data_IF_208030647233
#
_entry.id   IF_208030647233
#
_cell.length_a   1.000
_cell.length_b   1.000
_cell.length_c   1.000
_cell.angle_alpha   90.00
_cell.angle_beta   90.00
_cell.angle_gamma   90.00
#
_symmetry.space_group_name_H-M   'P 1'
#
loop_
_entity.id
_entity.type
_entity.pdbx_description
1 polymer ?
#
# COMPACT_ATOMS: atom_id res chain seq x y z
N UNK A 1 -18.76 56.52 -24.86
CA UNK A 1 -18.45 56.03 -25.70
C UNK A 1 -18.02 54.42 -25.32
N UNK A 2 -18.99 53.78 -26.03
CA UNK A 2 -18.89 52.36 -25.74
C UNK A 2 -18.38 51.54 -26.65
N UNK A 3 -17.41 50.39 -26.28
CA UNK A 3 -17.24 49.01 -26.86
C UNK A 3 -17.13 47.89 -25.77
N UNK A 4 -17.27 46.69 -25.75
CA UNK A 4 -18.59 46.21 -26.07
C UNK A 4 -17.40 44.94 -26.69
N UNK A 5 -17.13 43.86 -26.25
CA UNK A 5 -17.07 42.35 -27.02
C UNK A 5 -16.96 41.40 -26.04
N UNK A 6 -17.28 40.80 -24.71
CA UNK A 6 -17.68 39.62 -25.68
C UNK A 6 -16.26 38.17 -25.43
N UNK A 7 -16.58 37.57 -24.04
CA UNK A 7 -17.31 36.37 -24.18
C UNK A 7 -16.87 35.20 -25.42
N UNK A 8 -15.43 34.63 -25.36
CA UNK A 8 -15.19 33.26 -26.04
C UNK A 8 -14.43 32.56 -24.67
N UNK A 9 -14.51 31.41 -23.87
CA UNK A 9 -15.42 30.18 -23.79
C UNK A 9 -14.63 29.13 -25.05
N UNK A 10 -13.29 29.12 -24.76
CA UNK A 10 -12.62 27.85 -24.61
C UNK A 10 -12.03 27.26 -23.55
N UNK A 11 -13.17 26.06 -22.94
CA UNK A 11 -12.84 25.32 -22.06
C UNK A 11 -11.88 23.98 -23.46
N UNK A 12 -10.31 24.49 -22.87
CA UNK A 12 -9.84 23.26 -23.48
C UNK A 12 -9.84 21.99 -22.00
N UNK A 13 -10.34 21.68 -22.27
CA UNK A 13 -10.33 20.00 -21.46
C UNK A 13 -9.08 19.17 -22.04
N UNK A 14 -8.26 19.46 -21.34
CA UNK A 14 -6.82 18.71 -21.40
C UNK A 14 -7.23 17.25 -20.19
N UNK A 15 -7.84 16.42 -21.43
CA UNK A 15 -8.06 14.70 -20.56
C UNK A 15 -6.79 14.10 -21.75
N UNK A 16 -6.30 13.32 -20.84
CA UNK A 16 -4.80 12.12 -20.98
C UNK A 16 -3.99 12.99 -20.58
N UNK A 17 -3.15 12.81 -19.82
CA UNK A 17 -2.04 11.97 -19.37
C UNK A 17 -2.00 11.81 -18.28
N UNK A 18 -2.73 10.63 -17.96
CA UNK A 18 -2.43 9.87 -16.25
C UNK A 18 -1.31 9.34 -16.38
N UNK A 19 -0.53 10.03 -15.36
CA UNK A 19 0.88 9.71 -14.89
C UNK A 19 0.85 7.79 -15.00
N UNK A 20 1.65 7.68 -16.35
CA UNK A 20 2.49 6.58 -16.22
C UNK A 20 3.23 6.26 -15.54
N UNK A 21 3.25 5.12 -14.22
CA UNK A 21 4.47 4.65 -13.65
C UNK A 21 5.11 4.28 -14.30
N UNK A 22 6.35 4.62 -14.11
CA UNK A 22 7.66 4.07 -15.17
C UNK A 22 7.78 2.53 -14.43
N UNK A 23 7.08 1.96 -15.42
CA UNK A 23 7.53 0.81 -15.44
C UNK A 23 7.82 0.18 -16.90
N UNK A 24 8.51 1.47 -17.38
CA UNK A 24 8.86 1.31 -18.97
C UNK A 24 9.97 0.89 -19.66
N UNK A 25 10.56 0.19 -18.47
CA UNK A 25 12.01 -0.45 -18.60
C UNK A 25 12.20 -2.07 -17.88
N UNK A 26 11.20 -2.60 -17.86
CA UNK A 26 11.21 -3.91 -17.74
C UNK A 26 11.10 -4.79 -18.82
N UNK A 27 11.64 -5.67 -19.48
CA UNK A 27 10.80 -6.62 -20.81
C UNK A 27 9.73 -7.54 -20.36
N UNK A 28 9.20 -7.21 -19.29
CA UNK A 28 7.46 -7.97 -18.93
C UNK A 28 6.73 -7.03 -19.83
N UNK A 29 5.95 -7.33 -20.57
CA UNK A 29 4.25 -6.71 -20.92
C UNK A 29 3.43 -6.10 -19.48
N UNK A 30 3.35 -4.81 -19.94
CA UNK A 30 2.57 -4.24 -18.77
C UNK A 30 1.53 -5.04 -18.12
N UNK A 31 0.45 -5.60 -18.91
CA UNK A 31 -0.78 -6.46 -18.66
C UNK A 31 -0.36 -7.65 -17.78
N UNK A 32 1.18 -8.34 -17.84
CA UNK A 32 1.50 -9.53 -17.24
C UNK A 32 2.07 -9.12 -16.21
N UNK A 33 2.73 -7.65 -15.96
CA UNK A 33 3.02 -7.38 -14.43
C UNK A 33 1.63 -7.32 -13.65
N UNK A 34 0.56 -6.34 -13.90
CA UNK A 34 -0.36 -5.87 -13.68
C UNK A 34 -0.73 -7.14 -12.44
N UNK A 35 -1.12 -8.21 -13.36
CA UNK A 35 -1.54 -9.85 -13.06
C UNK A 35 -1.29 -10.39 -12.37
N UNK A 36 0.02 -10.41 -12.43
CA UNK A 36 1.48 -11.14 -11.35
C UNK A 36 0.74 -10.15 -9.97
N UNK A 37 0.98 -9.04 -9.84
CA UNK A 37 0.69 -8.12 -9.10
C UNK A 37 -0.29 -8.57 -8.22
N UNK A 38 -1.84 -8.35 -8.99
CA UNK A 38 -2.77 -8.73 -8.67
C UNK A 38 -3.00 -10.51 -8.14
N UNK A 39 -2.74 -11.77 -8.48
CA UNK A 39 -2.40 -12.77 -8.01
C UNK A 39 -1.23 -12.57 -6.45
N UNK A 40 -0.83 -11.61 -6.91
CA UNK A 40 0.68 -11.83 -5.32
C UNK A 40 -0.53 -11.13 -4.35
N UNK A 41 -1.37 -10.02 -4.39
CA UNK A 41 -2.14 -9.60 -3.64
C UNK A 41 -3.35 -10.81 -3.09
N UNK A 42 -3.71 -10.75 -3.84
CA UNK A 42 -4.83 -12.38 -3.75
C UNK A 42 -3.94 -13.41 -3.16
N UNK A 43 -3.25 -13.79 -3.06
CA UNK A 43 -2.73 -14.89 -2.51
C UNK A 43 -2.86 -14.78 -1.37
N UNK A 44 -1.73 -13.34 -1.14
CA UNK A 44 -1.54 -12.71 0.79
C UNK A 44 -2.76 -12.25 1.58
N UNK A 45 -3.95 -12.17 0.60
CA UNK A 45 -5.17 -12.22 1.36
C UNK A 45 -5.97 -13.53 1.77
N UNK A 46 -5.73 -14.66 1.12
CA UNK A 46 -6.36 -15.58 1.14
C UNK A 46 -6.22 -16.21 2.25
N UNK A 47 -7.36 -16.82 2.56
CA UNK A 47 -7.38 -17.81 3.92
C UNK A 47 -7.41 -19.12 4.15
N UNK A 48 -7.70 -19.81 2.68
CA UNK A 48 -7.47 -20.82 1.87
C UNK A 48 -6.50 -21.66 1.55
N UNK A 49 -6.16 -22.52 1.62
CA UNK A 49 -4.68 -23.29 0.90
C UNK A 49 -4.91 -23.30 -0.38
N UNK A 50 -6.16 -23.53 -0.79
CA UNK A 50 -6.32 -24.42 -1.79
C UNK A 50 -6.72 -22.83 -2.91
N UNK A 51 -6.71 -22.00 -2.69
CA UNK A 51 -6.81 -20.34 -3.49
C UNK A 51 -5.61 -19.78 -3.27
N UNK A 52 -4.29 -20.04 -2.16
CA UNK A 52 -3.42 -19.50 -2.00
C UNK A 52 -2.45 -20.59 -3.35
N UNK A 53 -2.42 -21.85 -3.37
CA UNK A 53 -1.39 -22.67 -4.03
C UNK A 53 -2.22 -22.00 -5.46
N UNK A 54 -3.27 -22.16 -5.93
CA UNK A 54 -4.03 -21.49 -7.57
C UNK A 54 -3.24 -20.26 -7.62
N UNK A 55 -3.22 -18.89 -6.61
CA UNK A 55 -2.72 -18.16 -7.49
C UNK A 55 -1.37 -18.54 -7.28
N UNK A 56 -0.94 -18.80 -6.72
CA UNK A 56 0.96 -19.15 -7.09
C UNK A 56 1.33 -19.73 -8.15
N UNK A 57 0.46 -20.70 -8.29
CA UNK A 57 1.00 -21.46 -9.39
C UNK A 57 0.59 -21.16 -10.99
N UNK A 58 -1.14 -20.34 -10.78
CA UNK A 58 -0.62 -19.01 -12.10
C UNK A 58 0.06 -18.14 -12.14
N UNK A 59 0.13 -17.61 -11.08
CA UNK A 59 1.41 -16.74 -11.17
C UNK A 59 2.94 -17.03 -11.92
N UNK A 60 3.11 -18.22 -11.41
CA UNK A 60 4.64 -18.99 -11.34
C UNK A 60 4.31 -19.33 -13.47
N UNK A 61 3.22 -20.14 -13.38
CA UNK A 61 3.17 -19.96 -15.01
C UNK A 61 3.65 -19.03 -15.92
N UNK A 62 2.59 -18.02 -15.47
CA UNK A 62 2.77 -16.63 -16.37
C UNK A 62 4.14 -16.01 -16.54
N UNK A 63 4.75 -16.27 -15.36
CA UNK A 63 6.45 -15.85 -15.43
C UNK A 63 7.14 -16.98 -15.92
N UNK A 64 6.76 -18.12 -16.41
CA UNK A 64 7.67 -19.37 -16.93
C UNK A 64 7.03 -19.01 -18.69
N UNK A 65 6.20 -18.80 -18.96
CA UNK A 65 5.89 -17.59 -20.14
C UNK A 65 6.75 -17.23 -20.79
N UNK A 66 7.77 -16.33 -19.92
CA UNK A 66 8.06 -14.94 -19.95
C UNK A 66 9.72 -15.15 -19.50
N UNK A 67 10.31 -16.88 -19.79
CA UNK A 67 11.46 -16.54 -18.88
C UNK A 67 11.98 -15.49 -17.52
N UNK A 68 11.21 -15.44 -16.53
CA UNK A 68 11.33 -14.80 -15.62
C UNK A 68 10.66 -15.89 -13.87
N UNK A 69 11.25 -15.03 -13.18
CA UNK A 69 10.64 -15.81 -11.56
C UNK A 69 10.64 -14.40 -10.41
N UNK A 70 9.82 -14.39 -9.61
CA UNK A 70 9.26 -13.46 -8.61
C UNK A 70 10.13 -13.88 -7.28
N UNK A 71 10.61 -12.87 -6.51
CA UNK A 71 10.93 -13.05 -5.00
C UNK A 71 10.24 -11.94 -4.38
N UNK A 72 10.18 -11.82 -3.20
CA UNK A 72 9.09 -11.19 -2.09
C UNK A 72 10.55 -10.45 -1.36
N UNK A 73 10.91 -9.54 -1.35
CA UNK A 73 11.90 -8.55 -0.47
C UNK A 73 11.26 -7.94 0.39
N UNK A 74 11.47 -8.52 1.71
CA UNK A 74 10.24 -7.50 2.81
C UNK A 74 11.36 -6.77 3.48
N UNK A 75 11.25 -5.28 3.40
CA UNK A 75 12.04 -4.39 4.39
C UNK A 75 11.55 -3.61 5.17
N UNK A 76 10.98 -4.02 6.19
CA UNK A 76 10.18 -3.16 7.63
C UNK A 76 8.82 -2.34 6.87
N UNK A 77 7.91 -3.22 6.12
CA UNK A 77 6.61 -3.04 6.04
C UNK A 77 6.52 -2.43 4.67
N UNK A 78 7.57 -2.47 4.02
CA UNK A 78 7.46 -1.69 2.20
C UNK A 78 7.82 -3.18 1.65
N UNK A 79 6.39 -4.24 1.75
CA UNK A 79 7.23 -5.46 0.34
C UNK A 79 7.07 -5.52 -0.69
N UNK A 80 8.57 -6.00 -1.43
CA UNK A 80 8.24 -5.49 -2.86
C UNK A 80 8.56 -6.43 -3.74
N UNK A 81 7.57 -6.79 -4.67
CA UNK A 81 7.42 -8.32 -5.34
C UNK A 81 8.50 -7.64 -6.65
N UNK A 82 9.83 -8.24 -6.55
CA UNK A 82 10.76 -8.31 -7.13
C UNK A 82 10.58 -9.38 -8.73
N UNK A 83 10.40 -9.02 -9.86
CA UNK A 83 10.33 -9.55 -10.96
C UNK A 83 11.59 -9.95 -11.85
N UNK A 84 12.25 -10.80 -11.85
CA UNK A 84 13.45 -10.71 -12.96
C UNK A 84 13.42 -12.33 -13.57
N UNK A 85 14.76 -11.95 -14.45
CA UNK A 85 14.95 -13.10 -15.41
C UNK A 85 15.51 -14.43 -14.87
N UNK A 86 15.16 -15.92 -15.09
CA UNK A 86 15.16 -16.62 -14.72
C UNK A 86 17.18 -17.13 -14.94
N UNK A 87 17.10 -16.66 -16.14
CA UNK A 87 19.19 -16.91 -15.96
C UNK A 87 19.38 -16.06 -15.24
N UNK A 88 19.19 -15.53 -14.41
CA UNK A 88 20.30 -14.86 -13.27
C UNK A 88 20.33 -15.84 -12.11
N UNK A 89 19.68 -16.54 -12.22
CA UNK A 89 19.40 -18.33 -11.02
C UNK A 89 20.98 -18.97 -11.51
N UNK A 90 21.65 -19.54 -10.79
CA UNK A 90 22.14 -20.68 -11.10
C UNK A 90 22.29 -21.76 -9.51
N UNK A 91 21.37 -22.48 -9.52
CA UNK A 91 21.36 -23.39 -8.28
C UNK A 91 19.93 -23.05 -7.30
N UNK A 92 19.16 -22.40 -8.06
CA UNK A 92 18.11 -21.47 -7.22
C UNK A 92 19.10 -19.90 -6.46
N UNK A 93 19.84 -19.51 -6.69
CA UNK A 93 20.42 -18.69 -6.09
C UNK A 93 20.95 -17.43 -7.32
N UNK A 94 20.55 -15.97 -6.52
CA UNK A 94 21.04 -15.18 -7.75
C UNK A 94 22.47 -15.02 -8.00
N UNK A 95 23.22 -15.36 -8.77
CA UNK A 95 24.49 -14.73 -9.64
C UNK A 95 24.46 -13.47 -9.96
N UNK A 96 25.12 -12.28 -8.80
CA UNK A 96 25.23 -11.15 -9.91
C UNK A 96 26.03 -10.75 -10.69
N UNK A 97 26.90 -12.11 -11.23
CA UNK A 97 27.64 -12.35 -12.44
C UNK A 97 27.47 -12.05 -13.31
N UNK A 98 25.93 -12.89 -13.68
CA UNK A 98 25.01 -13.31 -14.69
C UNK A 98 24.09 -11.62 -15.05
N UNK A 99 24.12 -10.88 -14.21
CA UNK A 99 23.06 -9.75 -14.18
C UNK A 99 24.02 -8.98 -14.82
N UNK A 100 24.20 -8.54 -16.27
CA UNK A 100 24.30 -7.48 -17.48
C UNK A 100 23.64 -6.32 -17.16
N UNK A 101 22.31 -6.61 -16.94
CA UNK A 101 21.49 -5.57 -16.87
C UNK A 101 20.08 -5.53 -16.19
N UNK A 102 20.08 -4.75 -14.64
CA UNK A 102 19.84 -4.82 -13.55
C UNK A 102 18.05 -4.21 -14.10
N UNK A 103 17.72 -3.14 -14.99
CA UNK A 103 16.97 -2.55 -15.61
C UNK A 103 15.61 -3.56 -15.98
N UNK A 104 16.16 -4.81 -16.29
CA UNK A 104 15.02 -5.85 -16.72
C UNK A 104 14.36 -6.23 -16.29
N UNK A 105 14.58 -6.01 -14.49
CA UNK A 105 13.69 -6.58 -13.48
C UNK A 105 12.72 -5.47 -13.75
N UNK A 106 11.18 -5.88 -12.92
CA UNK A 106 10.54 -4.92 -12.91
C UNK A 106 10.76 -5.37 -11.04
N UNK A 107 10.21 -3.77 -9.69
CA UNK A 107 10.01 -3.68 -8.19
C UNK A 107 8.84 -2.87 -8.27
N UNK A 108 7.84 -4.18 -7.62
CA UNK A 108 6.38 -3.88 -7.31
C UNK A 108 6.22 -4.11 -6.06
N UNK A 109 5.70 -2.77 -5.75
CA UNK A 109 5.37 -2.39 -4.33
C UNK A 109 4.08 -2.97 -4.03
N UNK A 110 4.18 -3.91 -2.96
CA UNK A 110 2.50 -4.77 -2.52
C UNK A 110 1.95 -3.57 -1.32
N UNK A 111 2.79 -2.52 -0.84
CA UNK A 111 2.12 -2.17 0.00
C UNK A 111 2.21 -0.38 -0.31
N UNK A 112 1.32 0.07 0.19
CA UNK A 112 1.54 2.17 -0.61
C UNK A 112 0.38 2.22 -1.53
N UNK A 113 0.54 3.48 -1.43
CA UNK A 113 0.00 3.96 -2.38
C UNK A 113 1.12 4.09 -4.52
N UNK A 114 0.43 3.81 -5.42
CA UNK A 114 0.78 3.89 -6.72
C UNK A 114 1.51 5.00 -7.06
N UNK A 115 0.45 6.11 -6.67
CA UNK A 115 0.33 7.20 -7.18
C UNK A 115 0.62 7.90 -6.32
N UNK A 116 1.62 9.33 -6.29
CA UNK A 116 1.80 10.53 -5.46
C UNK A 116 0.48 10.83 -5.21
N UNK A 117 -0.67 11.48 -6.16
CA UNK A 117 -1.58 11.71 -5.54
C UNK A 117 -2.74 11.42 -4.88
N UNK A 118 -2.67 9.78 -5.02
CA UNK A 118 -3.30 9.04 -3.94
C UNK A 118 -2.49 9.51 -2.50
N UNK A 119 -1.59 10.09 -2.20
CA UNK A 119 -0.96 10.36 -0.78
C UNK A 119 -2.00 11.63 0.02
N UNK A 120 -2.57 12.45 -1.28
CA UNK A 120 -3.33 13.65 -0.64
C UNK A 120 -4.59 13.24 -0.50
N UNK A 121 -5.64 11.67 -1.33
CA UNK A 121 -6.44 11.50 -0.84
C UNK A 121 -6.81 10.78 0.12
N UNK A 122 -5.90 9.67 0.52
CA UNK A 122 -5.12 9.06 1.53
C UNK A 122 -5.39 9.77 3.29
N UNK A 123 -4.83 10.83 2.53
CA UNK A 123 -3.98 11.83 4.26
C UNK A 123 -5.62 12.62 4.40
N UNK A 124 -6.59 13.21 3.14
CA UNK A 124 -7.84 13.84 3.49
C UNK A 124 -8.60 12.82 4.19
N UNK A 125 -8.54 11.43 3.40
CA UNK A 125 -10.15 10.53 4.22
C UNK A 125 -9.24 10.13 5.64
N UNK A 126 -8.01 9.87 6.07
CA UNK A 126 -7.47 9.72 7.23
C UNK A 126 -7.89 11.02 8.26
N UNK A 127 -7.68 11.99 7.81
CA UNK A 127 -7.82 13.00 8.66
C UNK A 127 -9.41 13.70 8.77
N UNK A 128 -10.49 13.37 7.87
CA UNK A 128 -12.15 13.16 8.27
C UNK A 128 -11.99 12.39 9.36
N UNK A 129 -12.08 11.15 9.01
CA UNK A 129 -12.17 9.59 10.39
C UNK A 129 -11.51 10.44 11.34
N UNK A 130 -10.46 10.89 11.28
CA UNK A 130 -9.79 11.60 12.93
C UNK A 130 -10.85 12.78 13.38
N UNK A 131 -11.42 13.85 12.89
CA UNK A 131 -12.33 14.49 13.06
C UNK A 131 -13.63 13.40 13.74
N UNK A 132 -13.89 12.49 12.54
CA UNK A 132 -15.24 11.85 13.03
C UNK A 132 -15.21 11.24 14.43
N UNK A 133 -14.08 10.34 14.73
CA UNK A 133 -13.59 9.77 16.03
C UNK A 133 -13.73 11.24 17.29
N UNK A 134 -12.93 11.98 16.87
CA UNK A 134 -12.80 13.16 17.92
C UNK A 134 -14.61 13.81 18.48
N UNK A 135 -15.04 13.75 16.98
CA UNK A 135 -16.25 14.29 17.59
C UNK A 135 -17.21 12.91 18.32
N UNK A 136 -17.15 11.71 17.88
CA UNK A 136 -18.06 10.85 18.90
C UNK A 136 -17.65 10.43 19.64
N UNK A 137 -16.21 10.30 19.96
CA UNK A 137 -15.51 9.93 20.93
C UNK A 137 -14.53 10.84 22.29
N UNK A 138 -14.88 11.96 21.37
CA UNK A 138 -13.69 13.18 22.43
C UNK A 138 -11.71 12.98 22.00
N UNK A 139 -11.49 13.71 22.41
CA UNK A 139 -10.33 14.31 22.62
C UNK A 139 -9.09 13.28 22.31
N UNK A 140 -9.27 12.55 23.68
CA UNK A 140 -8.29 11.49 23.83
C UNK A 140 -8.16 10.18 22.48
N UNK A 141 -9.22 10.01 22.34
CA UNK A 141 -9.36 9.27 20.75
C UNK A 141 -9.16 9.96 19.94
N UNK A 142 -9.50 11.20 19.47
CA UNK A 142 -9.38 11.87 18.73
C UNK A 142 -7.48 12.25 17.98
N UNK A 143 -7.04 12.36 19.33
CA UNK A 143 -5.59 12.44 19.24
C UNK A 143 -4.91 11.41 18.51
N UNK A 144 -5.20 10.23 19.91
CA UNK A 144 -4.79 8.95 18.99
C UNK A 144 -5.21 8.27 17.89
N UNK A 145 -6.33 8.48 17.50
CA UNK A 145 -6.42 8.31 15.87
C UNK A 145 -5.19 9.49 15.15
N UNK A 146 -5.27 10.52 15.60
CA UNK A 146 -4.14 11.46 14.99
C UNK A 146 -3.11 11.00 14.37
N UNK A 147 -2.46 10.07 15.70
CA UNK A 147 -1.18 9.56 15.41
C UNK A 147 -1.26 8.13 14.76
N UNK A 148 -2.09 7.23 14.76
CA UNK A 148 -2.50 6.58 13.50
C UNK A 148 -2.44 6.66 12.36
N UNK A 149 -3.39 8.26 11.66
CA UNK A 149 -3.40 8.52 10.64
C UNK A 149 -1.75 8.71 10.38
N UNK A 150 -1.10 9.40 10.83
CA UNK A 150 0.00 9.82 11.07
C UNK A 150 1.20 8.60 10.64
N UNK A 151 0.81 7.36 11.32
CA UNK A 151 1.26 6.22 10.98
C UNK A 151 1.15 5.54 9.39
N UNK A 152 -0.33 5.61 9.36
CA UNK A 152 -0.80 4.82 8.27
C UNK A 152 -0.50 5.31 6.73
N UNK A 153 -0.78 7.01 7.16
CA UNK A 153 -0.04 7.65 6.09
C UNK A 153 1.40 7.65 5.49
N UNK A 154 1.99 8.01 6.32
CA UNK A 154 3.75 8.26 6.07
C UNK A 154 4.48 7.19 6.24
N UNK A 155 3.82 5.56 7.05
CA UNK A 155 5.02 4.88 6.56
C UNK A 155 4.40 3.72 5.53
N UNK A 156 3.08 3.49 5.24
CA UNK A 156 1.95 2.56 4.48
C UNK A 156 1.25 3.19 3.24
N UNK A 157 1.05 4.48 3.18
CA UNK A 157 0.00 5.69 2.40
C UNK A 157 -1.04 4.81 2.58
N UNK A 158 -1.50 4.30 3.70
CA UNK A 158 -2.76 3.09 3.39
C UNK A 158 -3.86 4.34 4.12
N UNK A 159 -5.69 4.23 3.93
CA UNK A 159 -6.46 4.43 4.87
C UNK A 159 -6.31 3.31 6.47
N UNK A 160 -6.41 4.73 7.06
CA UNK A 160 -6.12 3.83 8.60
C UNK A 160 -7.34 2.52 8.43
N UNK A 161 -8.35 2.42 8.26
CA UNK A 161 -9.17 1.54 8.37
C UNK A 161 -8.87 -0.03 7.35
N UNK A 162 -7.70 0.31 6.41
CA UNK A 162 -7.36 -0.46 6.04
C UNK A 162 -6.23 -1.45 6.25
N UNK A 163 -5.93 -0.59 7.39
CA UNK A 163 -4.64 -1.72 8.02
C UNK A 163 -4.92 -2.98 8.68
N UNK A 164 -3.45 -3.92 8.36
CA UNK A 164 -3.78 -4.97 9.06
C UNK A 164 -3.09 -5.37 10.11
N UNK A 165 -3.42 -6.76 11.11
CA UNK A 165 -3.18 -6.45 12.24
C UNK A 165 -1.73 -6.91 12.59
N UNK A 166 -0.66 -6.92 11.75
CA UNK A 166 0.64 -7.12 11.52
C UNK A 166 0.97 -5.56 11.95
N UNK A 167 0.86 -4.81 10.79
CA UNK A 167 0.89 -3.15 11.09
C UNK A 167 0.13 -2.25 12.19
N UNK A 168 -1.19 -2.44 12.93
CA UNK A 168 -1.43 -2.28 13.94
C UNK A 168 -0.75 -2.93 15.26
N UNK A 169 -0.42 -3.79 14.88
CA UNK A 169 0.76 -4.14 16.16
C UNK A 169 2.25 -3.62 16.20
N UNK A 170 2.58 -3.32 15.13
CA UNK A 170 3.81 -2.49 14.95
C UNK A 170 3.35 -1.27 15.62
N UNK A 171 1.86 -0.36 14.57
CA UNK A 171 1.98 0.92 15.20
C UNK A 171 2.16 1.17 17.03
N UNK A 172 1.21 0.11 17.79
CA UNK A 172 1.42 -0.21 19.08
C UNK A 172 2.92 -0.18 19.25
N UNK A 173 3.49 -1.28 19.42
CA UNK A 173 4.73 -1.59 19.97
C UNK A 173 5.92 -0.84 19.25
N UNK A 174 6.01 -0.41 18.52
CA UNK A 174 7.12 0.40 17.79
C UNK A 174 7.22 1.85 17.57
N UNK A 175 5.91 2.17 16.79
CA UNK A 175 5.36 3.59 16.11
C UNK A 175 5.27 4.59 17.73
N UNK A 176 4.53 3.96 18.33
CA UNK A 176 3.93 4.80 19.38
C UNK A 176 4.73 4.96 20.79
N UNK A 177 5.75 3.85 20.87
CA UNK A 177 7.01 4.02 21.54
C UNK A 177 7.69 4.90 21.73
N UNK A 178 8.15 4.64 20.65
CA UNK A 178 9.10 5.72 20.06
C UNK A 178 8.79 7.14 19.90
N UNK A 179 7.74 7.19 19.43
CA UNK A 179 7.14 8.66 19.50
C UNK A 179 6.00 9.88 20.77
N UNK A 180 6.21 8.57 21.40
CA UNK A 180 4.86 9.23 22.43
C UNK A 180 5.26 8.93 23.94
N UNK A 181 5.84 7.19 23.59
CA UNK A 181 6.38 6.92 25.42
C UNK A 181 5.32 6.44 25.94
N UNK A 182 4.05 5.97 26.12
CA UNK A 182 2.96 5.58 26.57
C UNK A 182 3.11 4.60 28.01
N UNK A 183 2.70 5.14 28.95
CA UNK A 183 2.34 4.31 30.00
C UNK A 183 1.52 2.87 29.40
N UNK A 184 1.58 1.96 30.34
CA UNK A 184 0.86 0.58 29.94
C UNK A 184 -0.77 0.92 29.60
N UNK A 185 -1.65 1.88 31.14
CA UNK A 185 -2.58 2.44 30.72
C UNK A 185 -2.90 3.10 29.53
N UNK A 186 -1.84 4.25 28.93
CA UNK A 186 -2.24 4.74 27.69
C UNK A 186 -2.09 3.85 27.06
N UNK A 187 -0.89 2.92 26.97
CA UNK A 187 -1.59 1.80 25.53
C UNK A 187 -2.72 1.25 25.86
N UNK A 188 -3.14 0.77 26.60
CA UNK A 188 -4.71 0.51 26.56
C UNK A 188 -5.67 0.76 26.50
N UNK A 189 -5.75 2.43 26.48
CA UNK A 189 -6.14 3.61 26.01
C UNK A 189 -6.26 3.56 24.24
N UNK A 190 -4.93 3.71 23.81
CA UNK A 190 -4.79 3.75 22.38
C UNK A 190 -5.62 2.36 21.80
N UNK A 191 -5.25 1.48 22.49
CA UNK A 191 -5.81 0.01 21.84
C UNK A 191 -7.24 0.42 21.93
N UNK A 192 -7.83 0.89 22.97
CA UNK A 192 -9.36 1.42 22.75
C UNK A 192 -9.61 2.36 21.18
N UNK A 193 -8.60 3.08 21.08
CA UNK A 193 -8.72 4.37 20.09
C UNK A 193 -8.89 3.94 18.61
N UNK A 194 -8.03 3.10 18.44
CA UNK A 194 -7.90 2.04 17.31
C UNK A 194 -9.41 0.87 16.77
N UNK A 195 -9.50 0.18 17.92
CA UNK A 195 -11.28 0.14 17.71
C UNK A 195 -12.32 0.85 17.61
N UNK A 196 -11.87 1.85 17.92
CA UNK A 196 -13.02 3.05 17.44
C UNK A 196 -12.71 3.52 16.50
N UNK A 197 -11.35 3.73 16.41
CA UNK A 197 -11.35 4.08 14.58
C UNK A 197 -12.30 2.79 13.84
N UNK A 198 -11.90 1.88 13.86
CA UNK A 198 -12.53 0.98 12.75
C UNK A 198 -14.22 1.32 12.69
N UNK A 199 -14.76 0.76 14.22
CA UNK A 199 -15.95 1.24 14.56
C UNK A 199 -16.60 2.56 14.12
N UNK A 200 -16.09 3.71 14.08
CA UNK A 200 -16.47 4.84 13.00
C UNK A 200 -16.27 4.22 11.91
N UNK A 201 -15.08 4.29 10.95
CA UNK A 201 -15.31 3.72 9.53
C UNK A 201 -16.31 2.44 9.37
N UNK A 202 -16.79 1.91 10.59
CA UNK A 202 -18.19 1.14 10.01
C UNK A 202 -17.39 -0.62 9.59
N UNK A 203 -16.14 -0.62 9.81
CA UNK A 203 -15.39 -1.62 9.20
C UNK A 203 -14.93 -2.58 10.24
N UNK A 204 -14.64 -3.90 10.16
CA UNK A 204 -14.52 -5.12 11.09
C UNK A 204 -12.72 -4.42 11.67
N UNK A 205 -12.65 -4.81 12.85
CA UNK A 205 -11.12 -4.98 13.48
C UNK A 205 -10.48 -5.92 13.37
N UNK A 206 -9.23 -5.77 12.69
CA UNK A 206 -8.88 -7.20 11.83
C UNK A 206 -8.41 -8.31 12.85
N UNK A 207 -8.88 -9.57 12.56
CA UNK A 207 -8.57 -10.70 14.01
C UNK A 207 -6.84 -10.98 13.98
N UNK A 208 -6.48 -10.53 15.03
CA UNK A 208 -5.82 -10.55 16.01
C UNK A 208 -5.52 -9.78 16.96
N UNK A 209 -4.72 -9.92 18.23
CA UNK A 209 -4.72 -9.00 19.24
C UNK A 209 -3.59 -8.22 19.01
N UNK A 210 -3.77 -7.29 18.38
CA UNK A 210 -3.05 -5.77 18.51
C UNK A 210 -2.69 -5.27 19.80
#
# INVERSE_FOLDING_TARGET
MTDQNAIDAEAEADAGDGAEAETDDTELPRDVVDEIERLTRLERSAVDDNEIEAYETRRDELLDEHDFTARIRDEDGDDVLVLHPEEWHEDGVIRTDRIEDIDRAAEIYLEGTEDPDDWEAVDERNRALVADVREAHGDVHGDNAALLADFAGNHYAKPMESLTSEELAEFRRDYVVRNAWPSEKQQEVIAESVRLVFETAGEPVPESQF
#
